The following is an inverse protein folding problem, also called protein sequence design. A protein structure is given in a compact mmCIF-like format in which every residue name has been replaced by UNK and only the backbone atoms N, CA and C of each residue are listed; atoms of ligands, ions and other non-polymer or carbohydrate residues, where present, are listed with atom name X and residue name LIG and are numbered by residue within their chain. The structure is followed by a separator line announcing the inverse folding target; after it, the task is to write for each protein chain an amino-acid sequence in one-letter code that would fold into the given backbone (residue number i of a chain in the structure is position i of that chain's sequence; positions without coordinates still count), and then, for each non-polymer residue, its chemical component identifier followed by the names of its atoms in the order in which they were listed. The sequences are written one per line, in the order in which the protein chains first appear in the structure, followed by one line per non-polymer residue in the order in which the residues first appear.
data_IF_934886821623
#
_entry.id   IF_934886821623
#
_cell.length_a   1.000
_cell.length_b   1.000
_cell.length_c   1.000
_cell.angle_alpha   90.00
_cell.angle_beta   90.00
_cell.angle_gamma   90.00
#
_symmetry.space_group_name_H-M   'P 1'
#
loop_
_entity.id
_entity.type
_entity.pdbx_description
1 polymer ?
#
# COMPACT_ATOMS: atom_id res chain seq x y z
N UNK A 1 -68.74 39.77 -29.00
CA UNK A 1 -69.66 38.90 -28.95
C UNK A 1 -68.05 37.50 -28.41
N UNK A 2 -68.36 36.84 -28.15
CA UNK A 2 -67.56 35.57 -27.16
C UNK A 2 -67.50 34.68 -28.59
N UNK A 3 -65.79 34.20 -28.61
CA UNK A 3 -65.49 32.93 -28.70
C UNK A 3 -63.96 32.92 -27.72
N UNK A 4 -63.93 31.91 -27.04
CA UNK A 4 -63.32 31.04 -26.28
C UNK A 4 -61.73 29.82 -27.41
N UNK A 5 -60.62 29.70 -26.69
CA UNK A 5 -59.98 28.70 -26.37
C UNK A 5 -59.09 28.69 -27.88
N UNK A 6 -58.33 27.65 -28.07
CA UNK A 6 -57.39 26.88 -26.84
C UNK A 6 -55.64 26.57 -26.88
N UNK A 7 -55.76 26.55 -25.86
CA UNK A 7 -54.04 26.01 -25.66
C UNK A 7 -53.12 25.21 -26.49
N UNK A 8 -52.05 24.94 -26.86
CA UNK A 8 -50.49 24.70 -27.18
C UNK A 8 -49.27 24.74 -26.79
N UNK A 9 -49.41 23.46 -25.85
CA UNK A 9 -48.26 23.52 -25.12
C UNK A 9 -47.27 22.99 -25.76
N UNK A 10 -46.05 23.49 -26.46
CA UNK A 10 -44.95 22.86 -26.41
C UNK A 10 -44.05 21.87 -26.17
N UNK A 11 -44.30 20.68 -25.84
CA UNK A 11 -43.46 20.12 -25.09
C UNK A 11 -42.57 19.75 -25.90
N UNK A 12 -41.40 20.35 -25.62
CA UNK A 12 -39.43 19.98 -26.21
C UNK A 12 -39.38 18.82 -26.01
N UNK A 13 -39.52 17.58 -25.88
CA UNK A 13 -38.77 16.14 -25.89
C UNK A 13 -37.40 16.79 -25.65
N UNK A 14 -36.55 17.03 -24.60
CA UNK A 14 -34.67 17.41 -24.93
C UNK A 14 -34.97 15.32 -24.92
N UNK A 15 -34.54 14.67 -26.06
CA UNK A 15 -33.85 13.60 -26.15
C UNK A 15 -32.36 13.58 -25.60
N UNK A 16 -32.31 13.15 -24.12
CA UNK A 16 -30.49 13.42 -23.99
C UNK A 16 -30.41 12.01 -24.71
N UNK A 17 -29.51 12.04 -25.98
CA UNK A 17 -28.76 11.08 -26.58
C UNK A 17 -27.69 10.38 -25.53
N UNK A 18 -28.09 9.59 -24.28
CA UNK A 18 -26.89 8.95 -23.17
C UNK A 18 -25.89 7.82 -24.72
N UNK A 19 -25.13 8.81 -25.50
CA UNK A 19 -23.98 8.18 -25.70
C UNK A 19 -22.94 7.62 -25.18
N UNK A 20 -23.01 5.87 -25.24
CA UNK A 20 -22.58 4.67 -24.42
C UNK A 20 -21.23 5.36 -23.97
N UNK A 21 -20.47 5.91 -22.95
CA UNK A 21 -19.21 5.75 -22.47
C UNK A 21 -18.69 4.52 -23.26
N UNK A 22 -18.02 4.14 -24.46
CA UNK A 22 -17.56 3.24 -25.29
C UNK A 22 -16.42 2.97 -24.27
N UNK A 23 -16.12 2.37 -23.61
CA UNK A 23 -14.78 1.75 -22.32
C UNK A 23 -13.84 1.95 -23.78
N UNK A 24 -12.56 2.25 -23.89
CA UNK A 24 -11.72 1.74 -25.22
C UNK A 24 -10.62 1.32 -24.73
N UNK A 25 -11.08 -0.46 -25.81
CA UNK A 25 -9.94 -1.51 -25.89
C UNK A 25 -7.98 -1.06 -25.66
N UNK A 26 -7.37 -0.74 -24.79
CA UNK A 26 -6.10 -0.43 -24.80
C UNK A 26 -5.13 -1.37 -24.50
N UNK A 27 -4.06 -1.51 -25.30
CA UNK A 27 -2.50 -2.30 -24.80
C UNK A 27 -2.05 -1.34 -24.50
N UNK A 28 -1.57 -1.67 -23.63
CA UNK A 28 -0.17 -0.93 -22.33
C UNK A 28 0.73 -1.41 -21.76
N UNK A 29 1.85 -1.25 -21.99
CA UNK A 29 3.21 -1.45 -21.37
C UNK A 29 3.09 -0.27 -20.11
N UNK A 30 3.45 -1.60 -18.59
CA UNK A 30 3.70 -0.49 -17.40
C UNK A 30 4.89 -1.31 -16.68
N UNK A 31 5.38 -0.70 -15.70
CA UNK A 31 5.73 -1.02 -14.46
C UNK A 31 5.14 -1.07 -13.00
N UNK A 32 5.05 -2.50 -12.59
CA UNK A 32 3.96 -2.39 -11.63
C UNK A 32 5.00 -1.97 -10.32
N UNK A 33 4.21 -0.62 -9.35
CA UNK A 33 4.49 -0.29 -8.35
C UNK A 33 4.10 -0.87 -7.09
N UNK A 34 2.76 -1.75 -6.92
CA UNK A 34 2.06 -2.21 -5.98
C UNK A 34 0.81 -3.53 -6.66
N UNK A 35 0.94 -4.27 -5.71
CA UNK A 35 -0.42 -5.18 -5.82
C UNK A 35 -0.71 -5.07 -4.37
N UNK A 36 -1.99 -4.79 -4.55
CA UNK A 36 -3.37 -4.94 -3.38
C UNK A 36 -4.08 -5.73 -4.03
N UNK A 37 -4.03 -6.98 -3.71
CA UNK A 37 -5.58 -8.02 -3.91
C UNK A 37 -5.77 -8.32 -5.40
N UNK A 38 -6.76 -7.47 -5.83
CA UNK A 38 -7.44 -7.84 -7.12
C UNK A 38 -6.70 -6.44 -7.96
N UNK A 39 -5.62 -5.19 -7.24
CA UNK A 39 -5.81 -3.80 -7.91
C UNK A 39 -3.81 -4.17 -8.11
N UNK A 40 -3.69 -3.95 -9.41
CA UNK A 40 -2.49 -3.45 -9.42
C UNK A 40 -1.96 -2.08 -9.62
N UNK A 41 -1.39 -1.55 -8.91
CA UNK A 41 -0.58 0.05 -9.39
C UNK A 41 0.57 -0.23 -10.31
N UNK A 42 0.24 0.60 -11.20
CA UNK A 42 1.47 0.42 -12.08
C UNK A 42 1.86 1.83 -12.33
N UNK A 43 2.80 2.06 -13.17
CA UNK A 43 3.11 3.47 -13.94
C UNK A 43 3.88 3.07 -15.34
N UNK A 44 3.28 3.96 -16.21
CA UNK A 44 3.61 3.86 -17.24
C UNK A 44 4.23 5.58 -17.58
N UNK A 45 4.93 5.90 -19.11
CA UNK A 45 5.64 6.80 -19.74
C UNK A 45 4.73 8.35 -19.17
N UNK A 46 2.98 7.42 -19.20
CA UNK A 46 1.98 9.23 -19.42
C UNK A 46 1.95 9.05 -18.17
N UNK A 47 2.03 8.33 -17.25
CA UNK A 47 1.09 8.66 -15.71
C UNK A 47 1.36 7.91 -15.19
N UNK A 48 0.52 7.81 -13.42
CA UNK A 48 0.37 6.42 -12.72
C UNK A 48 -0.84 5.98 -13.86
N UNK A 49 -1.09 4.38 -13.41
CA UNK A 49 -1.76 3.52 -14.20
C UNK A 49 -2.54 2.66 -12.75
N UNK A 50 -3.85 2.60 -12.85
CA UNK A 50 -4.49 1.29 -11.99
C UNK A 50 -4.65 0.30 -12.85
N UNK A 51 -4.58 -1.16 -12.45
CA UNK A 51 -4.90 -2.44 -13.29
C UNK A 51 -5.94 -2.98 -12.42
N UNK A 52 -7.12 -3.16 -12.66
CA UNK A 52 -8.45 -4.29 -12.06
C UNK A 52 -8.34 -5.22 -12.41
N UNK A 53 -8.18 -6.24 -11.70
CA UNK A 53 -7.97 -7.50 -12.26
C UNK A 53 -8.73 -8.94 -11.58
N UNK A 54 -9.54 -8.95 -12.57
CA UNK A 54 -10.82 -10.06 -12.53
C UNK A 54 -11.05 -11.10 -12.34
N UNK A 55 -11.41 -12.53 -12.05
CA UNK A 55 -11.62 -13.95 -12.49
C UNK A 55 -11.06 -14.18 -13.82
N UNK A 56 -11.72 -13.64 -14.88
CA UNK A 56 -11.57 -13.94 -16.04
C UNK A 56 -10.29 -13.13 -16.72
N UNK A 57 -9.56 -12.26 -16.08
CA UNK A 57 -8.39 -11.60 -16.29
C UNK A 57 -7.20 -13.25 -16.76
N UNK A 58 -6.77 -12.95 -18.28
CA UNK A 58 -5.62 -14.14 -18.41
C UNK A 58 -4.40 -13.76 -18.17
N UNK A 59 -3.79 -14.39 -17.21
CA UNK A 59 -2.49 -13.82 -16.89
C UNK A 59 -1.24 -14.70 -17.34
N UNK A 60 -0.49 -14.36 -18.17
CA UNK A 60 0.34 -15.03 -19.10
C UNK A 60 1.99 -14.74 -18.91
N UNK A 61 2.74 -15.73 -18.89
CA UNK A 61 4.45 -15.53 -18.74
C UNK A 61 4.74 -15.89 -20.41
N UNK A 62 5.15 -15.34 -20.75
CA UNK A 62 6.29 -15.61 -21.98
C UNK A 62 7.60 -15.95 -21.88
N UNK A 63 8.15 -17.15 -22.00
CA UNK A 63 9.71 -17.51 -21.87
C UNK A 63 10.03 -17.98 -23.31
N UNK A 64 11.52 -16.76 -24.10
CA UNK A 64 11.60 -17.05 -25.12
C UNK A 64 10.57 -16.95 -26.73
N UNK A 65 10.94 -17.44 -27.98
CA UNK A 65 10.01 -16.67 -29.31
C UNK A 65 8.51 -18.22 -29.03
N UNK A 66 8.62 -19.42 -27.95
CA UNK A 66 7.46 -20.63 -28.30
C UNK A 66 6.88 -21.10 -27.18
N UNK A 67 7.62 -20.32 -25.48
CA UNK A 67 6.84 -21.02 -24.74
C UNK A 67 5.64 -19.88 -23.71
N UNK A 68 4.37 -20.50 -23.87
CA UNK A 68 3.68 -19.26 -22.76
C UNK A 68 3.23 -20.50 -21.29
N UNK A 69 2.57 -19.95 -20.69
CA UNK A 69 2.69 -20.31 -19.19
C UNK A 69 1.21 -19.25 -18.48
N UNK A 70 0.43 -20.11 -18.62
CA UNK A 70 -0.80 -19.35 -17.52
C UNK A 70 -0.33 -19.17 -16.09
N UNK A 71 -0.54 -18.14 -15.76
CA UNK A 71 0.05 -17.62 -14.14
C UNK A 71 -1.07 -17.10 -13.50
N UNK A 72 -0.84 -16.79 -11.86
CA UNK A 72 -1.85 -16.41 -10.95
C UNK A 72 -1.66 -14.85 -10.88
N UNK A 73 -2.41 -14.43 -10.05
CA UNK A 73 -1.93 -12.93 -9.70
C UNK A 73 -0.89 -12.58 -8.65
N UNK A 74 -0.91 -14.03 -7.99
CA UNK A 74 0.70 -13.89 -7.25
C UNK A 74 1.97 -14.18 -8.02
N UNK A 75 1.66 -14.12 -9.07
CA UNK A 75 3.42 -13.97 -9.80
C UNK A 75 3.89 -12.09 -10.05
N UNK A 76 2.52 -11.44 -9.67
CA UNK A 76 2.62 -10.03 -10.65
C UNK A 76 3.23 -9.34 -8.96
N UNK A 77 4.44 -9.04 -9.35
CA UNK A 77 5.40 -8.39 -8.41
C UNK A 77 5.62 -6.79 -8.62
N UNK A 78 6.26 -6.07 -7.64
CA UNK A 78 6.16 -4.85 -7.69
C UNK A 78 7.55 -4.83 -8.57
N UNK A 79 7.87 -3.67 -9.42
CA UNK A 79 9.35 -3.85 -10.68
C UNK A 79 9.02 -4.80 -11.59
N UNK A 80 8.00 -5.70 -11.54
CA UNK A 80 7.86 -6.27 -12.75
C UNK A 80 7.19 -5.27 -14.15
N UNK A 81 7.97 -5.49 -14.99
CA UNK A 81 7.08 -4.81 -16.01
C UNK A 81 6.11 -5.96 -17.06
N UNK A 82 5.11 -5.46 -17.36
CA UNK A 82 4.16 -5.89 -18.04
C UNK A 82 3.53 -5.39 -19.25
N UNK A 83 2.49 -5.87 -19.97
CA UNK A 83 1.79 -5.40 -20.47
C UNK A 83 0.32 -6.19 -20.51
N UNK A 84 -0.30 -4.73 -20.32
CA UNK A 84 -1.61 -4.85 -19.69
C UNK A 84 -2.78 -4.56 -21.12
N UNK A 85 -3.96 -5.50 -21.26
CA UNK A 85 -5.00 -5.48 -22.48
C UNK A 85 -6.28 -5.34 -21.73
N UNK A 86 -7.15 -4.50 -21.91
CA UNK A 86 -8.55 -4.26 -21.24
C UNK A 86 -9.32 -2.99 -21.76
N UNK A 87 -10.37 -3.15 -20.74
CA UNK A 87 -10.74 -1.94 -21.18
C UNK A 87 -11.12 -1.00 -20.55
N UNK A 88 -10.24 0.72 -21.00
CA UNK A 88 -9.66 1.60 -20.06
C UNK A 88 -10.57 2.75 -19.84
N UNK A 89 -11.00 3.23 -18.27
CA UNK A 89 -11.71 4.30 -18.10
C UNK A 89 -10.95 4.92 -17.05
N UNK A 90 -10.68 6.40 -17.77
CA UNK A 90 -9.30 7.39 -16.93
C UNK A 90 -8.54 6.46 -16.90
N UNK A 91 -7.89 6.70 -15.70
CA UNK A 91 -6.82 6.27 -15.85
C UNK A 91 -6.53 4.49 -15.09
N UNK A 92 -7.93 4.04 -14.70
CA UNK A 92 -8.05 2.71 -14.56
C UNK A 92 -7.69 1.64 -16.00
N UNK A 93 -8.14 0.59 -15.72
CA UNK A 93 -7.71 -0.24 -17.18
C UNK A 93 -8.48 -1.44 -16.23
N UNK A 94 -9.90 -2.17 -17.05
CA UNK A 94 -10.20 -3.55 -16.40
C UNK A 94 -9.52 -4.89 -17.30
N UNK A 95 -8.37 -5.48 -16.60
CA UNK A 95 -7.59 -6.12 -17.54
C UNK A 95 -8.17 -7.65 -17.93
N UNK A 96 -8.32 -7.89 -19.35
CA UNK A 96 -8.71 -9.33 -19.93
C UNK A 96 -7.81 -9.96 -19.96
N UNK A 97 -6.69 -9.30 -20.58
CA UNK A 97 -5.50 -10.12 -20.02
C UNK A 97 -3.93 -8.99 -19.49
N UNK A 98 -2.88 -9.74 -19.20
CA UNK A 98 -1.72 -9.43 -18.52
C UNK A 98 -0.69 -10.54 -18.69
N UNK A 99 0.83 -10.04 -19.76
CA UNK A 99 1.43 -10.68 -20.38
C UNK A 99 2.54 -10.01 -19.69
N UNK A 100 3.28 -10.70 -19.49
CA UNK A 100 5.09 -10.27 -18.77
C UNK A 100 6.12 -11.26 -19.24
N UNK A 101 7.01 -11.06 -19.24
CA UNK A 101 8.43 -11.75 -20.04
C UNK A 101 9.19 -12.71 -18.58
N UNK A 102 9.45 -13.70 -19.16
CA UNK A 102 10.40 -14.74 -17.97
C UNK A 102 11.53 -13.76 -17.24
N UNK A 103 12.20 -13.32 -18.13
CA UNK A 103 13.09 -12.27 -17.93
C UNK A 103 13.42 -11.12 -16.65
N UNK A 104 12.24 -10.08 -17.42
CA UNK A 104 11.58 -9.59 -16.33
C UNK A 104 11.14 -9.61 -15.24
N UNK A 105 10.18 -10.97 -14.81
CA UNK A 105 9.67 -11.34 -13.40
C UNK A 105 11.39 -11.85 -12.56
N UNK A 106 11.73 -12.67 -13.34
CA UNK A 106 13.47 -12.87 -12.84
C UNK A 106 14.17 -11.68 -12.24
N UNK A 107 13.90 -10.11 -12.92
CA UNK A 107 14.63 -9.12 -12.67
C UNK A 107 14.13 -8.67 -11.59
N UNK A 108 12.75 -9.00 -11.60
CA UNK A 108 11.54 -8.13 -10.31
C UNK A 108 11.43 -8.51 -9.07
N UNK A 109 12.18 -10.57 -9.22
CA UNK A 109 12.39 -10.90 -8.18
C UNK A 109 13.74 -11.02 -7.52
N UNK A 110 14.44 -10.42 -8.34
CA UNK A 110 16.40 -10.34 -8.08
C UNK A 110 15.60 -9.28 -7.08
N UNK A 111 15.40 -7.82 -7.83
CA UNK A 111 14.97 -6.97 -6.76
C UNK A 111 14.78 -6.54 -6.05
N UNK A 112 13.33 -7.22 -5.62
CA UNK A 112 12.52 -7.47 -4.55
C UNK A 112 13.52 -8.25 -3.66
N UNK A 113 14.21 -9.26 -3.68
CA UNK A 113 15.16 -10.35 -3.00
C UNK A 113 16.36 -8.94 -2.69
N UNK A 114 17.28 -8.59 -3.53
CA UNK A 114 18.08 -7.28 -2.98
C UNK A 114 17.12 -6.71 -1.85
N UNK A 115 15.77 -5.81 -2.47
CA UNK A 115 15.57 -5.23 -1.69
C UNK A 115 15.03 -5.55 -0.15
N UNK A 116 14.46 -6.94 0.29
CA UNK A 116 13.73 -7.33 1.11
C UNK A 116 15.03 -7.80 2.02
N UNK A 117 16.17 -8.13 1.24
CA UNK A 117 17.26 -8.32 2.16
C UNK A 117 17.59 -7.09 2.99
N UNK A 118 17.88 -5.96 2.01
CA UNK A 118 18.29 -4.52 2.75
C UNK A 118 17.21 -3.82 3.25
N UNK A 119 16.05 -4.41 3.73
CA UNK A 119 14.76 -3.80 4.11
C UNK A 119 15.00 -4.43 5.48
N UNK A 120 15.04 -5.92 5.16
CA UNK A 120 15.56 -7.12 7.09
C UNK A 120 16.66 -6.35 7.58
N UNK A 121 18.07 -6.27 6.53
CA UNK A 121 18.87 -5.60 7.51
C UNK A 121 18.72 -4.23 8.17
N UNK A 122 18.27 -3.11 7.05
CA UNK A 122 17.80 -1.84 7.70
C UNK A 122 16.75 -2.74 9.17
N UNK A 123 15.88 -2.93 8.95
CA UNK A 123 14.44 -3.52 10.07
C UNK A 123 15.32 -3.82 11.25
N UNK A 124 16.62 -4.89 11.16
CA UNK A 124 17.09 -5.09 12.07
C UNK A 124 17.92 -4.27 12.77
N UNK A 125 18.68 -3.77 11.87
CA UNK A 125 19.45 -2.42 12.11
C UNK A 125 18.37 -1.16 12.88
N UNK A 126 17.23 -0.93 12.84
CA UNK A 126 16.29 -0.56 13.72
C UNK A 126 15.95 -0.82 14.94
N UNK A 127 16.06 -2.11 14.94
CA UNK A 127 15.28 -3.19 16.28
C UNK A 127 16.80 -2.90 17.14
N UNK A 128 18.08 -2.82 16.24
CA UNK A 128 19.52 -2.83 17.44
C UNK A 128 20.09 -1.14 17.38
N UNK A 129 19.08 -0.46 16.61
CA UNK A 129 19.87 1.23 17.19
C UNK A 129 20.59 1.51 16.69
N UNK A 130 20.92 0.41 15.32
CA UNK A 130 22.32 0.87 14.41
C UNK A 130 21.74 1.60 12.90
N UNK A 131 22.81 2.31 12.82
CA UNK A 131 22.63 2.81 11.00
C UNK A 131 21.53 3.95 11.18
N UNK A 132 20.24 4.47 11.86
CA UNK A 132 19.31 5.39 11.16
C UNK A 132 19.58 5.93 12.45
N UNK A 133 18.70 7.20 11.64
CA UNK A 133 18.20 8.58 12.67
C UNK A 133 16.62 8.57 12.69
N UNK A 134 16.37 8.80 14.04
CA UNK A 134 15.10 8.69 14.48
C UNK A 134 14.70 10.25 13.87
N UNK A 135 13.77 10.62 12.56
CA UNK A 135 13.38 11.92 12.34
C UNK A 135 12.56 12.83 13.03
N UNK A 136 11.29 11.72 13.10
CA UNK A 136 10.33 12.25 13.96
C UNK A 136 9.31 10.57 14.89
N UNK A 137 8.79 10.60 15.60
CA UNK A 137 8.31 9.42 16.22
C UNK A 137 6.77 9.86 16.60
N UNK A 138 5.89 8.88 16.73
CA UNK A 138 4.53 9.17 17.42
C UNK A 138 4.14 7.36 18.35
N UNK A 139 3.57 7.54 19.01
CA UNK A 139 2.95 6.23 20.10
C UNK A 139 1.86 6.13 19.84
N UNK A 140 1.13 4.74 19.21
CA UNK A 140 -0.27 4.67 19.39
C UNK A 140 -0.36 3.61 20.60
N UNK A 141 -1.47 3.99 21.30
CA UNK A 141 -1.76 2.84 22.28
C UNK A 141 -3.21 2.26 22.02
N UNK A 142 -2.91 1.60 22.80
CA UNK A 142 -4.52 0.06 22.45
C UNK A 142 -5.06 -0.23 23.72
N UNK A 143 -6.36 -0.36 23.90
CA UNK A 143 -6.90 -1.50 24.97
C UNK A 143 -6.42 -2.36 25.25
N UNK A 144 -6.67 -3.41 25.69
CA UNK A 144 -6.51 -4.84 26.50
C UNK A 144 -6.75 -5.87 25.33
N UNK A 145 -6.17 -6.36 24.86
CA UNK A 145 -6.89 -7.69 23.56
C UNK A 145 -7.35 -6.71 21.88
N UNK A 146 -7.46 -5.25 22.24
CA UNK A 146 -7.72 -4.87 20.89
C UNK A 146 -6.05 -4.38 20.01
N UNK A 147 -6.51 -4.22 18.86
CA UNK A 147 -5.96 -3.56 17.33
C UNK A 147 -6.46 -2.48 16.55
N UNK A 148 -7.78 -2.00 17.57
CA UNK A 148 -8.37 -1.02 16.80
C UNK A 148 -7.38 0.39 17.24
N UNK A 149 -7.40 0.93 15.99
CA UNK A 149 -6.75 2.33 16.57
C UNK A 149 -7.78 3.69 16.70
N UNK A 150 -7.56 4.11 17.75
CA UNK A 150 -8.59 5.43 18.35
C UNK A 150 -8.53 6.38 17.35
N UNK A 151 -9.73 7.16 16.71
CA UNK A 151 -9.93 8.32 16.25
C UNK A 151 -9.01 9.55 16.70
N UNK A 152 -8.14 10.00 17.53
CA UNK A 152 -7.49 10.68 17.96
C UNK A 152 -5.74 10.20 17.15
N UNK A 153 -5.54 8.75 17.65
CA UNK A 153 -4.14 7.85 16.95
C UNK A 153 -3.97 8.53 15.38
N UNK A 154 -5.41 8.01 15.36
CA UNK A 154 -5.85 8.41 13.58
C UNK A 154 -5.25 9.78 13.14
N UNK A 155 -5.76 10.73 13.82
CA UNK A 155 -5.40 12.41 13.94
C UNK A 155 -3.56 12.32 13.79
N UNK A 156 -2.94 11.52 15.02
CA UNK A 156 -1.60 11.82 15.18
C UNK A 156 -0.55 10.98 14.11
N UNK A 157 -1.28 9.57 13.30
CA UNK A 157 -0.67 9.16 12.01
C UNK A 157 -0.74 9.82 11.79
N UNK A 158 -1.80 10.56 10.60
CA UNK A 158 -1.81 11.08 9.51
C UNK A 158 -1.13 12.30 9.79
N UNK A 159 -0.95 13.08 10.67
CA UNK A 159 0.10 14.41 10.91
C UNK A 159 1.50 14.29 11.14
N UNK A 160 1.95 13.02 11.10
CA UNK A 160 3.17 11.96 11.21
C UNK A 160 3.45 11.78 9.51
N UNK A 161 2.33 11.17 9.02
CA UNK A 161 2.17 10.70 7.81
C UNK A 161 2.77 11.84 6.79
N UNK A 162 1.91 13.20 6.97
CA UNK A 162 1.87 14.36 6.36
C UNK A 162 3.51 14.78 6.10
N UNK A 163 4.24 14.64 7.54
CA UNK A 163 5.82 15.65 7.43
C UNK A 163 6.45 14.19 6.87
N UNK A 164 6.23 13.19 6.89
CA UNK A 164 7.55 12.13 6.18
C UNK A 164 8.03 12.93 4.93
N UNK A 165 7.14 13.06 3.81
CA UNK A 165 7.55 13.61 3.00
C UNK A 165 8.85 14.30 2.82
N UNK A 166 8.70 15.23 3.96
CA UNK A 166 9.92 16.29 4.01
C UNK A 166 11.75 15.59 4.25
N UNK A 167 11.65 14.42 4.52
CA UNK A 167 12.87 13.74 4.79
C UNK A 167 13.21 12.95 3.93
N UNK A 168 13.15 13.14 2.67
CA UNK A 168 13.76 12.57 1.42
C UNK A 168 14.05 11.02 1.39
N UNK A 169 15.28 9.92 1.78
CA UNK A 169 15.07 8.78 1.42
C UNK A 169 14.52 8.34 2.95
N UNK A 170 13.42 8.37 3.50
CA UNK A 170 12.99 7.91 4.68
C UNK A 170 12.46 6.67 4.19
N UNK A 171 12.35 5.85 5.45
CA UNK A 171 11.41 4.77 5.36
C UNK A 171 10.57 5.01 7.09
N UNK A 172 9.78 4.73 6.73
CA UNK A 172 8.31 4.18 8.17
C UNK A 172 8.42 3.17 8.95
N UNK A 173 9.16 3.04 10.10
CA UNK A 173 8.80 2.08 11.13
C UNK A 173 8.47 1.87 12.04
N UNK A 174 7.35 0.29 11.99
CA UNK A 174 6.44 0.24 12.74
C UNK A 174 6.77 -1.27 13.90
N UNK A 175 6.90 -0.77 15.36
CA UNK A 175 7.23 -1.83 16.10
C UNK A 175 5.97 -1.83 17.29
N UNK A 176 5.61 -3.17 17.13
CA UNK A 176 4.29 -3.26 18.22
C UNK A 176 4.85 -4.07 19.26
N UNK A 177 3.87 -3.93 20.10
CA UNK A 177 4.11 -4.03 21.37
C UNK A 177 3.03 -4.62 22.06
N UNK A 178 2.78 -5.75 23.15
CA UNK A 178 1.95 -6.42 23.94
C UNK A 178 2.09 -6.41 25.55
N UNK A 179 0.90 -6.55 25.94
CA UNK A 179 1.48 -6.30 27.38
C UNK A 179 2.38 -7.44 28.08
N UNK A 180 3.22 -7.39 28.99
CA UNK A 180 4.53 -8.53 29.35
C UNK A 180 3.79 -9.57 29.95
N UNK A 181 2.61 -9.52 30.49
CA UNK A 181 1.44 -10.07 31.34
C UNK A 181 0.81 -11.36 30.35
N UNK A 182 0.24 -12.26 30.11
CA UNK A 182 0.29 -13.29 29.21
C UNK A 182 0.40 -13.87 28.63
N UNK A 183 0.63 -14.92 27.75
CA UNK A 183 1.12 -16.39 26.92
C UNK A 183 1.59 -15.32 25.91
N UNK A 184 3.33 -15.69 25.60
CA UNK A 184 4.10 -15.22 24.80
C UNK A 184 3.59 -15.04 22.94
N UNK A 185 3.25 -16.49 22.86
CA UNK A 185 2.72 -16.53 21.66
C UNK A 185 1.54 -15.91 21.09
N UNK A 186 0.43 -15.44 22.08
CA UNK A 186 -0.81 -14.88 22.01
C UNK A 186 -0.12 -13.36 21.97
N UNK A 187 0.46 -12.83 22.76
CA UNK A 187 1.33 -11.47 22.97
C UNK A 187 2.22 -10.96 21.34
N UNK A 188 2.96 -12.03 20.97
CA UNK A 188 3.77 -11.78 19.73
C UNK A 188 2.57 -11.42 18.44
N UNK A 189 1.53 -12.98 18.54
CA UNK A 189 0.26 -12.63 17.24
C UNK A 189 -0.33 -11.28 17.56
N UNK A 190 -0.95 -10.56 19.05
CA UNK A 190 -1.34 -8.97 18.75
C UNK A 190 -0.40 -8.22 18.40
N UNK A 191 1.07 -8.28 18.99
CA UNK A 191 1.52 -6.84 18.88
C UNK A 191 1.70 -6.98 17.44
N UNK A 192 1.96 -8.52 16.63
CA UNK A 192 2.05 -7.81 14.97
C UNK A 192 0.55 -7.62 14.28
N UNK A 193 -0.66 -7.92 15.17
CA UNK A 193 -2.03 -7.22 14.66
C UNK A 193 -2.33 -5.85 14.85
N UNK A 194 -1.65 -5.34 16.05
CA UNK A 194 -1.64 -4.01 16.28
C UNK A 194 -0.78 -3.30 14.45
N UNK A 195 0.71 -3.81 15.45
CA UNK A 195 1.79 -2.91 14.28
C UNK A 195 0.86 -3.46 12.40
N UNK A 196 0.11 -4.26 12.39
CA UNK A 196 -0.47 -4.52 10.63
C UNK A 196 -1.86 -3.56 10.48
N UNK A 197 -2.21 -3.16 11.45
CA UNK A 197 -3.51 -2.44 11.83
C UNK A 197 -3.02 -0.47 11.40
N UNK A 198 -1.96 -0.61 11.80
CA UNK A 198 -1.31 0.94 11.89
C UNK A 198 -0.62 0.92 10.61
N UNK A 199 0.12 -0.25 10.39
CA UNK A 199 0.78 -0.19 8.48
C UNK A 199 -0.06 0.04 7.57
N UNK A 200 -1.40 -0.73 7.68
CA UNK A 200 -2.57 -0.69 6.60
C UNK A 200 -3.09 0.70 6.79
N UNK A 201 -3.56 1.20 7.89
CA UNK A 201 -3.87 2.65 8.15
C UNK A 201 -3.08 3.47 7.12
N UNK A 202 -1.46 3.84 8.01
CA UNK A 202 -0.64 4.70 7.03
C UNK A 202 -0.32 4.55 5.35
N UNK A 203 -0.67 3.37 4.89
CA UNK A 203 -0.46 3.40 3.57
C UNK A 203 -2.16 3.47 2.80
N UNK A 204 -3.36 3.73 3.53
CA UNK A 204 -4.68 3.50 3.04
C UNK A 204 -4.57 5.41 3.28
N UNK A 205 -3.85 6.04 3.84
CA UNK A 205 -3.87 7.11 3.80
C UNK A 205 -3.57 8.09 2.44
N UNK A 206 -2.81 7.70 1.51
CA UNK A 206 -2.66 8.04 0.17
C UNK A 206 -1.55 9.04 0.62
N UNK A 207 -0.68 9.43 1.60
CA UNK A 207 0.36 10.86 1.56
C UNK A 207 1.74 9.71 1.95
N UNK A 208 1.87 8.53 1.55
CA UNK A 208 3.28 8.17 1.65
C UNK A 208 2.99 7.14 0.54
N UNK A 209 4.76 7.56 -0.28
CA UNK A 209 4.57 6.49 -1.40
C UNK A 209 4.55 4.96 -1.17
N UNK A 210 4.02 4.38 -2.29
CA UNK A 210 4.25 2.49 -2.23
C UNK A 210 6.18 2.65 -1.88
N UNK A 211 6.05 1.67 -0.95
CA UNK A 211 7.26 1.21 -0.88
C UNK A 211 8.05 2.00 0.19
N UNK A 212 7.39 3.04 0.77
CA UNK A 212 8.35 3.31 2.14
C UNK A 212 8.09 3.00 3.63
N UNK A 213 6.53 2.13 3.92
CA UNK A 213 6.68 1.69 4.92
C UNK A 213 6.90 0.38 4.95
N UNK A 214 7.79 0.24 5.96
CA UNK A 214 8.61 -0.98 6.45
C UNK A 214 7.36 -2.06 6.64
N UNK A 215 7.82 -3.47 6.47
CA UNK A 215 6.72 -4.36 7.34
C UNK A 215 6.83 -4.39 8.50
N UNK A 216 5.58 -4.56 9.01
CA UNK A 216 5.58 -4.51 10.93
C UNK A 216 5.99 -5.34 11.54
N UNK A 217 6.63 -4.48 12.28
CA UNK A 217 7.61 -5.73 13.58
C UNK A 217 6.44 -5.85 14.97
N UNK A 218 6.55 -7.04 14.78
CA UNK A 218 5.85 -7.54 16.36
C UNK A 218 7.22 -7.90 17.48
N UNK A 219 7.45 -7.42 18.47
CA UNK A 219 8.24 -7.52 19.44
C UNK A 219 7.26 -7.77 20.89
N UNK A 220 6.31 -8.58 20.70
CA UNK A 220 5.78 -9.26 21.63
C UNK A 220 5.75 -8.60 22.83
N UNK A 221 6.31 -9.25 23.87
CA UNK A 221 6.32 -8.99 25.47
C UNK A 221 7.48 -7.94 25.60
N UNK A 222 8.48 -7.64 24.52
CA UNK A 222 9.74 -7.11 24.27
C UNK A 222 9.32 -5.11 25.03
N UNK A 223 10.32 -4.81 25.84
CA UNK A 223 9.99 -3.93 26.90
C UNK A 223 10.12 -2.62 26.36
N UNK A 224 11.53 -2.17 25.54
CA UNK A 224 11.83 -1.14 25.03
C UNK A 224 11.88 -1.09 23.27
N UNK A 225 11.72 0.10 22.50
CA UNK A 225 12.13 0.43 21.41
C UNK A 225 13.64 1.05 21.78
N UNK A 226 14.51 0.72 20.64
CA UNK A 226 15.59 1.66 20.83
C UNK A 226 15.48 3.10 20.99
N UNK A 227 16.44 3.57 21.94
CA UNK A 227 16.46 5.09 22.01
C UNK A 227 14.42 5.35 23.09
N UNK A 228 14.05 4.39 23.28
CA UNK A 228 13.14 4.82 23.62
C UNK A 228 13.33 3.78 25.90
N UNK A 229 12.68 4.89 26.56
CA UNK A 229 12.66 4.52 28.00
C UNK A 229 11.82 3.40 27.73
N UNK A 230 11.68 2.30 29.23
CA UNK A 230 10.69 1.31 29.45
C UNK A 230 9.70 1.74 29.60
N UNK A 231 8.66 1.32 29.61
CA UNK A 231 7.07 1.77 29.37
C UNK A 231 6.60 1.57 31.22
N UNK A 232 6.15 2.72 32.19
CA UNK A 232 6.16 2.72 33.20
C UNK A 232 4.99 1.66 33.59
N UNK A 233 4.21 1.44 33.05
CA UNK A 233 3.12 0.33 33.21
C UNK A 233 2.51 -0.09 32.19
N UNK A 234 1.08 -1.06 32.40
CA UNK A 234 1.16 -1.97 31.09
C UNK A 234 0.41 -1.35 30.35
N UNK A 235 -0.15 0.23 30.17
CA UNK A 235 -1.13 0.40 29.59
C UNK A 235 -0.43 1.16 28.54
N UNK A 236 0.88 1.27 28.64
CA UNK A 236 2.43 2.16 28.52
C UNK A 236 3.15 1.03 27.13
N UNK A 237 2.79 -0.18 27.67
CA UNK A 237 3.35 -1.46 27.32
C UNK A 237 2.60 -1.71 26.23
N UNK A 238 1.26 -1.12 26.10
CA UNK A 238 0.26 -1.82 24.82
C UNK A 238 0.27 -0.98 23.81
N UNK A 239 1.54 -1.03 22.80
CA UNK A 239 1.84 0.32 21.95
C UNK A 239 2.25 -0.03 20.77
N UNK A 240 2.33 0.77 19.88
CA UNK A 240 2.80 0.93 18.51
C UNK A 240 3.88 2.06 18.30
N UNK A 241 5.24 1.95 18.33
CA UNK A 241 6.10 3.30 18.04
C UNK A 241 5.87 3.21 16.24
N UNK A 242 5.77 4.09 16.14
CA UNK A 242 5.49 4.43 14.34
C UNK A 242 7.02 5.49 14.05
N UNK A 243 7.99 5.07 13.47
CA UNK A 243 9.31 6.24 13.43
C UNK A 243 9.42 6.70 12.00
N UNK A 244 9.55 7.50 11.53
CA UNK A 244 10.36 8.22 10.41
C UNK A 244 12.05 8.15 10.95
N UNK A 245 12.25 7.46 9.97
CA UNK A 245 13.70 6.76 9.67
C UNK A 245 14.86 7.34 8.54
N UNK A 246 15.16 8.04 8.34
CA UNK A 246 16.92 8.06 7.21
C UNK A 246 18.18 7.49 7.97
N UNK A 247 18.43 6.82 6.35
CA UNK A 247 19.57 6.37 6.34
C UNK A 247 21.01 7.46 7.24
N UNK A 248 22.39 7.01 8.33
CA UNK A 248 23.01 7.89 8.53
C UNK A 248 24.09 8.11 7.73
N UNK A 249 24.36 7.75 6.08
CA UNK A 249 25.30 7.94 5.38
C UNK A 249 24.34 9.18 4.43
N UNK A 250 23.01 9.65 4.76
CA UNK A 250 22.61 10.20 4.25
C UNK A 250 22.69 11.82 4.30
N UNK A 251 23.32 12.07 5.93
CA UNK A 251 24.14 13.20 6.86
C UNK A 251 24.96 13.76 6.70
N UNK A 252 25.41 13.90 5.19
CA UNK A 252 26.85 15.06 4.85
C UNK A 252 26.20 15.93 3.36
#
# INVERSE_FOLDING_TARGET
MKTKGKYGALLASALIIATPAWAERVKTEAVITSVDGNTVNARTRQGPLTVVVSPDTKITETSGMLSRKARDTKSLLPGLIFTVDGDMQGNSISAQSITFKDRDWRAAVATKAGTVEELSTLRKAIIEGQEYVIQAETTVYFPSGSAVISAAHKAELRALAQKAPSFGNYRISILGFADPRGNAAANERLSLRRAGAVSNYLRQTGLIEPGRVLSPSAMGEGTTAPGEAAPAGNNQARRVVVRIVTPKTQLK
#
